data_IF_982647629645
#
_entry.id   IF_982647629645
#
_cell.length_a   1.000
_cell.length_b   1.000
_cell.length_c   1.000
_cell.angle_alpha   90.00
_cell.angle_beta   90.00
_cell.angle_gamma   90.00
#
_symmetry.space_group_name_H-M   'P 1'
#
loop_
_entity.id
_entity.type
_entity.pdbx_description
1 polymer ?
#
# COMPACT_ATOMS: atom_id res chain seq x y z
N UNK A 1 40.03 4.43 53.71
CA UNK A 1 41.22 5.17 52.93
C UNK A 1 41.20 4.88 51.39
N UNK A 2 41.88 5.76 50.84
CA UNK A 2 41.26 5.57 49.00
C UNK A 2 41.96 5.21 48.21
N UNK A 3 41.88 4.65 47.23
CA UNK A 3 42.16 4.89 45.50
C UNK A 3 41.73 4.96 44.82
N UNK A 4 42.92 5.61 44.22
CA UNK A 4 43.15 6.83 43.32
C UNK A 4 42.47 6.94 42.10
N UNK A 5 42.03 7.68 41.44
CA UNK A 5 41.95 8.45 39.84
C UNK A 5 43.15 9.07 39.70
N UNK A 6 43.72 7.68 38.07
CA UNK A 6 44.07 7.88 36.75
C UNK A 6 43.61 8.32 35.89
N UNK A 7 43.50 9.77 35.34
CA UNK A 7 42.97 10.54 34.67
C UNK A 7 44.35 10.79 33.69
N UNK A 8 44.38 10.21 32.35
CA UNK A 8 45.03 10.66 30.89
C UNK A 8 44.56 9.97 29.85
N UNK A 9 44.02 10.77 29.26
CA UNK A 9 44.45 12.05 28.50
C UNK A 9 44.97 11.54 27.15
N UNK A 10 43.93 11.15 25.94
CA UNK A 10 44.21 11.10 24.22
C UNK A 10 43.16 11.70 23.59
N UNK A 11 42.92 12.65 23.47
CA UNK A 11 41.86 13.96 22.87
C UNK A 11 42.51 13.25 21.02
N UNK A 12 41.64 12.96 20.20
CA UNK A 12 40.87 13.97 19.36
C UNK A 12 39.39 13.44 18.67
N UNK A 13 38.31 14.17 18.94
CA UNK A 13 37.33 14.72 17.75
C UNK A 13 38.07 15.17 16.57
N UNK A 14 38.03 14.52 15.53
CA UNK A 14 37.87 15.64 14.00
C UNK A 14 37.14 14.73 13.31
N UNK A 15 36.01 15.32 13.43
CA UNK A 15 34.56 15.42 11.79
C UNK A 15 34.59 14.06 11.72
N UNK A 16 32.78 13.81 11.89
CA UNK A 16 31.96 12.99 11.34
C UNK A 16 32.16 13.16 10.16
N UNK A 17 32.79 12.47 9.20
CA UNK A 17 32.58 12.07 8.02
C UNK A 17 32.42 10.33 8.35
N UNK A 18 31.22 10.14 8.14
CA UNK A 18 30.66 8.79 7.76
C UNK A 18 31.20 7.91 6.96
N UNK A 19 31.99 6.98 7.07
CA UNK A 19 32.89 5.93 6.08
C UNK A 19 31.55 5.78 4.79
N UNK A 20 32.29 6.06 3.51
CA UNK A 20 31.33 5.99 2.46
C UNK A 20 32.35 4.05 2.56
N UNK A 21 30.65 3.40 2.06
CA UNK A 21 31.16 2.15 2.09
C UNK A 21 31.52 2.14 -0.02
N UNK A 22 32.82 1.85 0.53
CA UNK A 22 33.15 1.91 -1.53
C UNK A 22 32.85 0.83 -1.86
N UNK A 23 31.46 0.53 -2.71
CA UNK A 23 31.17 -0.94 -3.58
C UNK A 23 32.26 -1.28 -4.87
N UNK A 24 33.04 -1.30 -4.22
CA UNK A 24 34.02 -2.11 -5.50
C UNK A 24 33.64 -3.33 -5.69
N UNK A 25 32.31 -4.14 -5.99
CA UNK A 25 31.71 -4.79 -6.87
C UNK A 25 32.17 -5.34 -8.16
N UNK A 26 33.19 -5.46 -8.75
CA UNK A 26 33.73 -5.69 -9.76
C UNK A 26 32.40 -7.04 -10.52
N UNK A 27 31.75 -6.50 -11.03
CA UNK A 27 30.66 -8.06 -11.58
C UNK A 27 31.52 -8.50 -12.78
N UNK A 28 31.65 -9.48 -12.28
CA UNK A 28 32.54 -10.57 -13.25
C UNK A 28 31.33 -11.11 -14.26
N UNK A 29 31.31 -10.45 -15.32
CA UNK A 29 31.20 -11.20 -16.59
C UNK A 29 32.33 -10.60 -17.47
N UNK A 30 33.16 -10.89 -17.35
CA UNK A 30 34.11 -10.90 -18.69
C UNK A 30 33.90 -11.33 -19.58
N UNK A 31 33.56 -10.68 -20.93
CA UNK A 31 33.22 -11.04 -22.32
C UNK A 31 34.13 -10.84 -23.07
N UNK A 32 34.75 -12.07 -23.47
CA UNK A 32 36.18 -12.06 -24.23
C UNK A 32 35.59 -12.29 -25.86
N UNK A 33 36.10 -11.35 -26.47
CA UNK A 33 35.61 -11.85 -27.93
C UNK A 33 37.08 -11.88 -28.82
N UNK A 34 36.24 -13.21 -29.15
CA UNK A 34 37.13 -14.02 -30.93
C UNK A 34 36.52 -15.08 -31.28
N UNK A 35 36.75 -15.23 -32.00
CA UNK A 35 36.88 -15.76 -33.12
C UNK A 35 35.92 -17.53 -33.39
N UNK A 36 35.46 -17.86 -34.30
CA UNK A 36 35.17 -18.88 -34.92
C UNK A 36 35.00 -20.33 -34.75
N UNK A 37 33.93 -21.01 -34.78
CA UNK A 37 33.50 -22.32 -35.41
C UNK A 37 33.05 -23.74 -34.95
N UNK A 38 31.98 -24.11 -35.40
CA UNK A 38 31.42 -25.41 -35.21
C UNK A 38 31.17 -26.02 -34.27
N UNK A 39 30.15 -26.65 -33.88
CA UNK A 39 28.69 -27.12 -34.29
C UNK A 39 27.70 -27.89 -33.15
N UNK A 40 26.70 -27.99 -33.87
CA UNK A 40 25.67 -28.43 -32.77
C UNK A 40 24.45 -27.88 -32.16
N UNK A 41 23.18 -27.48 -32.45
CA UNK A 41 21.63 -27.73 -31.93
C UNK A 41 21.59 -27.18 -30.82
N UNK A 42 20.42 -25.89 -31.23
CA UNK A 42 19.82 -25.22 -29.55
C UNK A 42 17.90 -25.89 -30.17
N UNK A 43 17.46 -26.88 -29.25
CA UNK A 43 16.57 -26.74 -28.32
C UNK A 43 15.41 -25.00 -28.58
N UNK A 44 14.29 -25.33 -29.34
CA UNK A 44 13.18 -24.17 -29.67
C UNK A 44 13.02 -23.15 -28.51
N UNK A 45 12.74 -22.16 -28.82
CA UNK A 45 11.91 -20.72 -28.52
C UNK A 45 11.04 -20.52 -29.16
N UNK A 46 9.68 -19.83 -29.08
CA UNK A 46 8.50 -19.50 -29.19
C UNK A 46 8.53 -19.19 -30.38
N UNK A 47 6.85 -18.80 -30.64
CA UNK A 47 6.95 -17.73 -32.31
C UNK A 47 6.17 -16.53 -31.69
N UNK A 48 6.44 -15.69 -32.15
CA UNK A 48 5.96 -14.36 -32.56
C UNK A 48 6.44 -13.28 -33.02
N UNK A 49 5.29 -13.53 -34.50
CA UNK A 49 5.57 -13.09 -35.91
C UNK A 49 4.37 -12.01 -36.18
N UNK A 50 4.47 -10.53 -36.05
CA UNK A 50 3.46 -9.78 -36.51
C UNK A 50 4.24 -8.77 -37.72
N UNK A 51 3.55 -9.47 -38.87
CA UNK A 51 4.67 -8.79 -40.12
C UNK A 51 4.17 -7.25 -40.32
N UNK A 52 4.62 -6.30 -40.23
CA UNK A 52 4.45 -5.02 -41.20
C UNK A 52 5.31 -4.89 -42.22
N UNK A 53 4.82 -4.89 -43.47
CA UNK A 53 4.80 -4.88 -44.81
C UNK A 53 4.39 -3.01 -44.91
N UNK A 54 4.87 -2.49 -45.19
CA UNK A 54 4.56 -1.04 -46.21
C UNK A 54 5.01 -1.12 -47.38
N UNK A 55 4.77 0.33 -47.83
CA UNK A 55 5.16 0.51 -49.52
C UNK A 55 3.85 -0.02 -50.31
N UNK A 56 3.32 0.93 -51.46
CA UNK A 56 3.82 2.47 -51.96
C UNK A 56 2.74 3.00 -52.51
N UNK A 57 2.96 4.62 -52.77
CA UNK A 57 2.39 5.70 -53.14
C UNK A 57 2.08 5.59 -54.97
N UNK A 58 0.88 6.29 -55.04
CA UNK A 58 0.51 7.08 -55.95
C UNK A 58 -1.00 7.81 -55.97
N UNK A 59 -1.34 9.36 -56.21
CA UNK A 59 -2.28 10.17 -56.59
C UNK A 59 -3.42 9.24 -57.63
N UNK A 60 -4.68 10.19 -57.95
CA UNK A 60 -5.65 11.16 -57.14
C UNK A 60 -6.55 10.83 -57.90
N UNK A 61 -7.66 11.43 -57.65
CA UNK A 61 -8.95 11.64 -58.11
C UNK A 61 -10.65 11.40 -58.04
N UNK A 62 -11.36 12.19 -57.84
CA UNK A 62 -12.70 12.14 -58.13
C UNK A 62 -13.90 11.26 -57.47
N UNK A 63 -14.46 11.51 -56.28
CA UNK A 63 -16.11 12.48 -56.55
C UNK A 63 -16.79 12.20 -55.31
N UNK A 64 -17.23 13.00 -55.02
CA UNK A 64 -17.97 13.00 -53.43
C UNK A 64 -19.91 12.93 -53.74
N UNK A 65 -19.98 11.62 -52.87
CA UNK A 65 -21.24 11.38 -52.60
C UNK A 65 -21.95 11.59 -51.29
N UNK A 66 -22.35 12.17 -50.93
CA UNK A 66 -23.24 12.50 -49.75
C UNK A 66 -24.26 11.54 -49.56
N UNK A 67 -23.90 11.00 -48.49
CA UNK A 67 -25.28 9.53 -48.17
C UNK A 67 -25.57 9.77 -46.66
N UNK A 68 -26.92 10.67 -46.37
CA UNK A 68 -27.77 10.37 -45.40
C UNK A 68 -27.32 10.15 -43.88
N UNK A 69 -27.76 10.77 -43.06
CA UNK A 69 -28.14 10.53 -41.79
C UNK A 69 -28.66 9.49 -41.51
N UNK A 70 -28.44 8.08 -41.04
CA UNK A 70 -28.80 7.02 -40.43
C UNK A 70 -28.81 7.84 -38.49
N UNK A 71 -29.31 8.00 -37.79
CA UNK A 71 -29.44 7.42 -36.28
C UNK A 71 -29.03 6.14 -36.53
N UNK A 72 -28.16 5.99 -35.28
CA UNK A 72 -28.06 4.63 -34.66
C UNK A 72 -29.67 4.15 -33.38
N UNK A 73 -29.88 3.25 -33.43
CA UNK A 73 -30.57 2.71 -32.42
C UNK A 73 -30.02 2.57 -31.33
N UNK A 74 -30.85 2.63 -30.22
CA UNK A 74 -29.89 2.67 -28.84
C UNK A 74 -29.20 0.74 -28.53
N UNK A 75 -28.19 0.67 -29.01
CA UNK A 75 -27.70 -0.78 -28.28
C UNK A 75 -27.57 -0.98 -27.03
N UNK A 76 -28.33 -1.60 -26.55
CA UNK A 76 -28.87 -2.68 -25.10
C UNK A 76 -27.27 -2.29 -24.27
N UNK A 77 -27.42 -1.39 -23.38
CA UNK A 77 -26.17 -1.16 -22.19
C UNK A 77 -26.56 -2.34 -21.27
N UNK A 78 -26.01 -3.58 -21.45
CA UNK A 78 -25.63 -4.69 -20.81
C UNK A 78 -25.29 -4.17 -19.14
N UNK A 79 -26.04 -3.39 -18.58
CA UNK A 79 -26.08 -2.67 -17.11
C UNK A 79 -25.44 -4.36 -16.64
N UNK A 80 -24.26 -4.32 -15.90
CA UNK A 80 -23.48 -5.14 -15.03
C UNK A 80 -24.61 -4.74 -14.05
N UNK A 81 -25.52 -5.46 -13.48
CA UNK A 81 -26.47 -5.41 -12.14
C UNK A 81 -25.49 -5.25 -11.21
N UNK A 82 -25.10 -3.66 -10.57
CA UNK A 82 -24.48 -3.68 -9.35
C UNK A 82 -25.08 -4.12 -8.19
N UNK A 83 -24.52 -4.97 -7.22
CA UNK A 83 -25.16 -5.77 -6.03
C UNK A 83 -25.58 -4.91 -5.29
N UNK A 84 -26.93 -4.97 -4.91
CA UNK A 84 -27.83 -4.39 -4.17
C UNK A 84 -27.12 -4.39 -2.41
N UNK A 85 -26.72 -3.18 -1.81
CA UNK A 85 -26.14 -3.01 -0.97
C UNK A 85 -26.88 -4.23 0.68
N UNK A 86 -27.40 -5.65 0.23
CA UNK A 86 -27.25 -6.07 1.89
C UNK A 86 -25.88 -6.02 2.25
N UNK A 87 -26.05 -5.09 3.41
CA UNK A 87 -25.18 -4.98 4.22
C UNK A 87 -24.58 -6.20 5.01
N UNK A 88 -22.70 -6.69 4.96
CA UNK A 88 -22.23 -7.24 5.17
C UNK A 88 -22.49 -8.37 6.10
N UNK A 89 -22.44 -9.35 6.44
CA UNK A 89 -22.62 -10.31 7.57
C UNK A 89 -21.61 -9.56 8.69
N UNK A 90 -20.83 -9.60 8.46
CA UNK A 90 -19.83 -8.89 8.89
C UNK A 90 -20.41 -7.41 9.36
N UNK A 91 -20.66 -6.10 8.50
CA UNK A 91 -20.94 -5.23 9.30
C UNK A 91 -22.58 -5.24 9.75
N UNK A 92 -23.45 -6.53 10.11
CA UNK A 92 -24.76 -7.26 10.94
C UNK A 92 -24.17 -7.21 12.18
N UNK A 93 -22.56 -7.51 12.03
CA UNK A 93 -22.13 -8.20 13.57
C UNK A 93 -21.36 -7.26 14.06
N UNK A 94 -21.13 -6.47 13.58
CA UNK A 94 -20.60 -5.30 13.94
C UNK A 94 -20.97 -4.09 14.33
N UNK A 95 -22.25 -3.77 13.69
CA UNK A 95 -23.37 -3.05 14.42
C UNK A 95 -24.25 -3.73 15.91
N UNK A 96 -23.88 -5.56 15.96
CA UNK A 96 -24.54 -5.65 17.32
C UNK A 96 -23.44 -5.64 18.59
N UNK A 97 -22.19 -5.05 17.94
CA UNK A 97 -21.36 -4.59 19.02
C UNK A 97 -21.50 -3.42 20.08
N UNK A 98 -21.27 -3.93 21.22
CA UNK A 98 -21.73 -3.02 22.64
C UNK A 98 -20.23 -2.20 22.77
N UNK A 99 -20.08 -0.69 22.75
CA UNK A 99 -19.78 -0.16 23.91
C UNK A 99 -18.09 -0.96 24.72
N UNK A 100 -18.95 -1.56 25.87
CA UNK A 100 -18.26 -2.83 26.62
C UNK A 100 -17.91 -3.58 26.05
N UNK A 101 -18.22 -4.01 24.88
CA UNK A 101 -17.25 -5.26 24.10
C UNK A 101 -15.84 -4.61 23.61
N UNK A 102 -16.18 -3.41 22.89
CA UNK A 102 -14.74 -2.48 21.92
C UNK A 102 -14.41 -2.30 23.73
N UNK A 103 -14.32 -2.24 24.42
CA UNK A 103 -13.51 -1.68 25.73
C UNK A 103 -12.79 -3.19 26.26
N UNK A 104 -13.73 -4.19 26.11
CA UNK A 104 -12.79 -5.58 26.93
C UNK A 104 -12.04 -5.75 26.06
N UNK A 105 -12.46 -5.82 24.47
CA UNK A 105 -11.07 -6.12 23.54
C UNK A 105 -10.21 -5.25 23.82
N UNK A 106 -10.28 -3.47 23.66
CA UNK A 106 -8.23 -2.86 23.91
C UNK A 106 -8.09 -3.35 25.21
N UNK A 107 -8.89 -3.94 26.62
CA UNK A 107 -8.50 -4.17 27.77
C UNK A 107 -7.48 -5.38 28.01
N UNK A 108 -8.05 -6.58 26.71
CA UNK A 108 -7.27 -7.83 26.64
C UNK A 108 -6.23 -7.32 25.92
N UNK A 109 -6.16 -6.48 24.73
CA UNK A 109 -5.26 -5.94 24.16
C UNK A 109 -3.72 -5.67 25.40
N UNK A 110 -4.47 -4.47 26.03
CA UNK A 110 -3.13 -3.98 26.64
C UNK A 110 -2.56 -5.04 28.03
N UNK A 111 -3.53 -6.05 28.25
CA UNK A 111 -3.22 -7.42 29.33
C UNK A 111 -2.01 -7.76 28.34
N UNK A 112 -2.25 -7.99 27.35
CA UNK A 112 -0.94 -9.34 26.96
C UNK A 112 0.39 -8.23 26.57
N UNK A 113 0.40 -6.88 26.91
CA UNK A 113 1.87 -5.86 27.09
C UNK A 113 2.34 -6.55 27.75
N UNK A 114 3.76 -6.34 27.97
CA UNK A 114 4.62 -6.12 29.39
C UNK A 114 4.58 -4.70 29.35
N UNK A 115 4.26 -3.44 28.93
CA UNK A 115 4.52 -2.44 29.35
C UNK A 115 3.33 -1.35 29.06
N UNK A 116 3.20 -0.61 29.89
CA UNK A 116 2.65 0.31 29.12
C UNK A 116 2.80 1.29 28.33
N UNK A 117 1.79 1.97 27.61
CA UNK A 117 2.21 2.87 26.43
C UNK A 117 2.46 4.26 26.91
N UNK A 118 2.90 4.90 25.91
CA UNK A 118 3.34 6.62 26.27
C UNK A 118 2.38 7.35 25.66
N UNK A 119 2.23 8.53 25.96
CA UNK A 119 1.54 9.63 25.28
C UNK A 119 0.22 9.15 24.34
N UNK A 120 -0.60 8.56 25.44
CA UNK A 120 -2.08 8.17 24.97
C UNK A 120 -3.25 9.01 25.64
N UNK A 121 -2.81 9.83 26.92
CA UNK A 121 -3.56 10.05 27.58
C UNK A 121 -4.92 11.45 26.58
N UNK A 122 -4.49 11.31 25.71
CA UNK A 122 -5.69 12.44 24.77
C UNK A 122 -5.99 11.80 23.88
N UNK A 123 -6.10 10.19 23.62
CA UNK A 123 -6.38 9.49 22.66
C UNK A 123 -7.70 8.90 23.69
N UNK A 124 -8.95 9.16 22.37
CA UNK A 124 -10.17 8.39 22.73
C UNK A 124 -9.83 6.96 22.30
N UNK A 125 -10.35 6.06 22.84
CA UNK A 125 -10.69 4.47 23.06
C UNK A 125 -11.00 3.74 21.24
N UNK A 126 -11.39 4.76 21.08
CA UNK A 126 -11.63 4.29 19.55
C UNK A 126 -10.53 4.39 18.03
N UNK A 127 -9.75 5.68 18.74
CA UNK A 127 -8.38 5.87 18.01
C UNK A 127 -7.31 5.03 18.61
N UNK A 128 -7.45 4.47 19.71
CA UNK A 128 -6.35 3.31 20.14
C UNK A 128 -6.74 2.40 19.53
N UNK A 129 -7.75 1.72 19.60
CA UNK A 129 -8.14 0.66 18.78
C UNK A 129 -7.90 0.44 17.10
N UNK A 130 -8.28 1.97 16.20
CA UNK A 130 -7.49 2.33 14.90
C UNK A 130 -6.49 2.30 14.77
N UNK A 131 -5.72 2.80 15.50
CA UNK A 131 -3.94 3.15 15.87
C UNK A 131 -3.26 1.13 15.77
N UNK A 132 -4.39 0.54 16.92
CA UNK A 132 -3.48 -0.89 16.48
C UNK A 132 -3.47 -1.44 15.56
N UNK A 133 -4.60 -1.19 15.26
CA UNK A 133 -5.31 -1.72 13.59
C UNK A 133 -4.13 -1.26 12.49
N UNK A 134 -4.14 -0.31 12.48
CA UNK A 134 -2.95 0.67 11.72
C UNK A 134 -1.47 -0.18 11.40
N UNK A 135 -0.93 -0.31 12.78
CA UNK A 135 0.14 -1.19 13.15
C UNK A 135 0.04 -2.46 12.85
N UNK A 136 -0.85 -3.27 12.48
CA UNK A 136 -0.47 -4.43 12.28
C UNK A 136 -0.66 -4.88 10.97
N UNK A 137 0.27 -5.40 11.01
CA UNK A 137 0.40 -5.91 9.31
C UNK A 137 0.36 -6.92 8.97
N UNK A 138 -0.42 -7.91 9.79
CA UNK A 138 -1.10 -9.00 9.04
C UNK A 138 -2.50 -8.83 8.20
N UNK A 139 -3.27 -7.60 7.94
CA UNK A 139 -3.86 -7.11 7.20
C UNK A 139 -3.70 -6.48 6.02
N UNK A 140 -2.68 -6.14 5.63
CA UNK A 140 -1.37 -5.18 4.53
C UNK A 140 -1.31 -4.05 4.83
N UNK A 141 -0.84 -3.43 3.90
CA UNK A 141 -0.31 -1.99 4.03
C UNK A 141 -1.93 -1.17 4.71
N UNK A 142 -1.56 -0.01 5.22
CA UNK A 142 -2.38 0.35 6.21
C UNK A 142 -2.20 2.25 5.37
N UNK A 143 -1.15 2.66 4.40
CA UNK A 143 -0.53 3.64 3.45
C UNK A 143 -1.42 3.76 2.39
N UNK A 144 -1.81 4.86 2.16
CA UNK A 144 -2.79 5.56 0.77
C UNK A 144 -3.63 4.64 0.88
N UNK A 145 -4.52 4.13 1.82
CA UNK A 145 -6.03 3.66 1.63
C UNK A 145 -6.89 3.86 3.27
N UNK A 146 -8.23 3.89 2.75
CA UNK A 146 -8.88 3.71 4.05
C UNK A 146 -9.08 2.98 4.67
N UNK A 147 -9.02 3.12 6.30
CA UNK A 147 -9.24 1.57 6.91
C UNK A 147 -10.33 0.87 6.66
N UNK A 148 -11.54 1.27 6.50
CA UNK A 148 -13.18 0.23 6.29
C UNK A 148 -12.18 -0.68 4.63
N UNK A 149 -11.77 0.11 3.47
CA UNK A 149 -11.32 -0.53 2.47
C UNK A 149 -10.15 -1.81 2.82
N UNK A 150 -9.49 -1.72 3.69
CA UNK A 150 -8.43 -2.16 4.55
C UNK A 150 -9.04 -3.15 5.09
N UNK A 151 -10.39 -3.27 5.95
CA UNK A 151 -10.66 -4.02 6.63
C UNK A 151 -11.70 -5.08 5.53
N UNK A 152 -12.32 -4.52 4.81
CA UNK A 152 -12.91 -5.20 3.88
C UNK A 152 -12.08 -6.08 3.20
N UNK A 153 -11.14 -5.66 2.60
CA UNK A 153 -9.89 -6.32 1.45
C UNK A 153 -9.40 -7.17 3.03
N UNK A 154 -9.14 -7.85 4.13
CA UNK A 154 -8.66 -8.44 5.10
C UNK A 154 -9.59 -9.55 5.07
N UNK A 155 -10.75 -9.27 5.32
CA UNK A 155 -12.40 -10.06 5.88
C UNK A 155 -11.80 -11.40 4.30
N UNK A 156 -12.04 -9.94 2.82
CA UNK A 156 -12.39 -11.01 1.28
C UNK A 156 -10.90 -12.31 1.49
N UNK A 157 -9.79 -11.84 2.15
CA UNK A 157 -8.65 -12.57 2.07
C UNK A 157 -8.90 -13.92 3.23
N UNK A 158 -9.90 -13.69 3.84
CA UNK A 158 -9.99 -14.64 5.00
C UNK A 158 -9.00 -14.74 5.89
N UNK A 159 -8.34 -13.48 6.13
CA UNK A 159 -7.93 -13.22 7.51
C UNK A 159 -8.27 -12.66 8.57
N UNK A 160 -9.73 -12.87 9.14
CA UNK A 160 -10.06 -12.80 10.52
C UNK A 160 -10.12 -11.20 10.87
N UNK A 161 -9.75 -10.03 10.52
CA UNK A 161 -9.89 -8.78 11.23
C UNK A 161 -11.03 -8.80 12.05
N UNK A 162 -10.83 -8.20 13.29
CA UNK A 162 -11.68 -8.22 14.40
C UNK A 162 -12.59 -7.29 14.56
N UNK A 163 -13.85 -7.81 14.45
CA UNK A 163 -15.33 -7.13 13.89
C UNK A 163 -15.47 -5.52 14.92
N UNK A 164 -14.48 -5.67 16.11
CA UNK A 164 -14.18 -4.03 16.84
C UNK A 164 -13.99 -3.18 16.20
N UNK A 165 -13.10 -3.53 15.06
CA UNK A 165 -12.48 -2.76 14.47
C UNK A 165 -13.59 -1.98 13.46
N UNK A 166 -13.75 -2.87 12.78
CA UNK A 166 -15.34 -2.72 11.45
C UNK A 166 -16.19 -1.50 12.86
N UNK A 167 -16.44 -2.21 13.94
CA UNK A 167 -17.91 -1.42 14.96
C UNK A 167 -17.67 0.22 15.74
N UNK A 168 -16.39 0.30 15.52
CA UNK A 168 -15.42 1.48 15.68
C UNK A 168 -15.98 2.48 14.05
N UNK A 169 -15.60 1.51 13.37
CA UNK A 169 -15.44 2.36 12.21
C UNK A 169 -17.08 3.14 11.86
N UNK A 170 -18.19 2.02 12.11
CA UNK A 170 -19.15 2.54 11.27
C UNK A 170 -19.41 3.65 12.68
N UNK A 171 -19.45 3.50 13.68
CA UNK A 171 -19.63 4.82 14.83
C UNK A 171 -18.97 5.41 14.77
N UNK A 172 -17.75 5.97 13.82
CA UNK A 172 -16.28 7.36 13.86
C UNK A 172 -17.68 7.49 12.48
N UNK A 173 -17.31 7.39 11.57
CA UNK A 173 -18.30 7.23 10.23
C UNK A 173 -19.74 8.05 10.81
N UNK A 174 -20.40 7.80 11.33
CA UNK A 174 -21.69 8.15 12.06
C UNK A 174 -21.41 9.65 12.63
N UNK A 175 -20.37 10.04 13.21
CA UNK A 175 -20.03 10.99 13.85
C UNK A 175 -19.03 12.28 13.06
N UNK A 176 -19.05 11.62 11.49
CA UNK A 176 -18.52 12.35 9.99
C UNK A 176 -17.24 12.43 11.04
N UNK A 177 -16.38 11.87 11.88
CA UNK A 177 -14.81 12.06 11.72
C UNK A 177 -13.59 11.95 10.49
N UNK A 178 -13.46 13.23 10.07
CA UNK A 178 -12.64 13.07 8.70
C UNK A 178 -11.54 12.25 8.81
N UNK A 179 -10.57 12.41 9.88
CA UNK A 179 -9.53 11.90 10.76
C UNK A 179 -9.20 10.44 11.08
N UNK A 180 -10.48 9.63 11.15
CA UNK A 180 -11.17 8.33 10.95
C UNK A 180 -10.77 7.58 9.92
N UNK A 181 -10.77 7.96 8.40
CA UNK A 181 -10.80 7.29 7.31
C UNK A 181 -9.70 7.03 7.03
N UNK A 182 -8.66 7.52 7.27
CA UNK A 182 -7.22 6.91 7.25
C UNK A 182 -6.13 6.72 8.37
N UNK A 183 -5.07 5.68 7.90
CA UNK A 183 -4.33 5.57 9.14
C UNK A 183 -3.47 6.96 9.44
N UNK A 184 -3.37 7.17 10.93
CA UNK A 184 -2.31 8.17 11.48
C UNK A 184 -0.76 8.32 11.32
N UNK A 185 -1.08 6.98 10.68
CA UNK A 185 1.04 6.89 9.91
C UNK A 185 0.78 7.86 8.46
N UNK A 186 -0.57 7.26 7.85
CA UNK A 186 -0.44 8.12 6.58
C UNK A 186 -0.32 9.86 6.78
N UNK A 187 -1.19 10.26 7.28
CA UNK A 187 -1.08 11.71 7.95
C UNK A 187 0.63 12.23 8.21
N UNK A 188 0.80 11.58 9.37
CA UNK A 188 2.62 11.90 9.57
C UNK A 188 3.35 12.04 8.24
N UNK A 189 3.41 10.68 7.10
CA UNK A 189 3.87 10.62 6.19
C UNK A 189 3.95 11.70 5.16
N UNK A 190 2.41 12.47 5.08
CA UNK A 190 2.04 13.34 4.15
C UNK A 190 2.38 14.79 4.48
N UNK A 191 2.64 15.05 5.96
CA UNK A 191 3.08 15.62 6.66
C UNK A 191 4.47 16.69 6.06
N UNK A 192 5.33 15.40 6.78
CA UNK A 192 6.81 15.52 6.17
C UNK A 192 6.99 15.88 4.53
N UNK A 193 5.84 15.56 3.33
CA UNK A 193 6.14 15.65 2.34
C UNK A 193 6.22 17.31 2.17
N UNK A 194 4.89 17.73 2.53
CA UNK A 194 4.91 19.13 2.40
C UNK A 194 5.68 20.30 3.52
N UNK A 195 6.92 19.76 3.64
CA UNK A 195 7.59 20.50 4.29
C UNK A 195 9.21 20.65 3.86
N UNK A 196 9.73 20.12 2.48
CA UNK A 196 10.27 19.45 2.13
C UNK A 196 11.07 21.10 0.91
N UNK A 197 9.85 21.78 0.66
CA UNK A 197 9.52 22.46 -0.44
C UNK A 197 10.06 24.63 0.23
N UNK A 198 10.73 24.69 1.08
CA UNK A 198 10.97 25.87 1.63
C UNK A 198 12.80 25.88 1.90
#
# INVERSE_FOLDING_TARGET
MPVTRRSSGGARSSNGKQSTLSFNHRVTKSVPKSAKAKDTTPIKASPLKRQVKEEDLAEEDVRQEEIERSEPEPVATQVLEEPREDKSDAELRAARVSDRQISAYWNKLERERKSKRVHQEDLTLAEKVLRYFDVSNQYGPCVGIERMKRWQRADRLGLNPPVEVLAVLLKEEEKHTKDVETAHIDYILNSTAVGATS
#
